data_IF_159351185847
#
_entry.id   IF_159351185847
#
_cell.length_a   1.000
_cell.length_b   1.000
_cell.length_c   1.000
_cell.angle_alpha   90.00
_cell.angle_beta   90.00
_cell.angle_gamma   90.00
#
_symmetry.space_group_name_H-M   'P 1'
#
loop_
_entity.id
_entity.type
_entity.pdbx_description
1 polymer ?
#
# COMPACT_ATOMS: atom_id res chain seq x y z
N UNK A 1 18.86 -3.85 7.86
CA UNK A 1 17.89 -4.06 7.30
C UNK A 1 17.95 -4.22 6.04
N UNK A 2 16.85 -5.35 4.90
CA UNK A 2 16.64 -5.04 3.59
C UNK A 2 15.57 -4.95 3.28
N UNK A 3 15.03 -4.06 2.07
CA UNK A 3 13.66 -4.03 1.19
C UNK A 3 13.73 -6.03 0.71
N UNK A 4 13.11 -5.74 -0.43
CA UNK A 4 12.58 -7.12 -1.35
C UNK A 4 13.44 -7.10 -2.06
N UNK A 5 14.35 -5.69 -2.56
CA UNK A 5 15.47 -5.65 -3.72
C UNK A 5 16.59 -6.02 -3.36
N UNK A 6 16.47 -6.53 -1.97
CA UNK A 6 18.13 -6.86 -1.25
C UNK A 6 18.95 -5.55 -0.60
N UNK A 7 18.61 -4.38 -1.14
CA UNK A 7 19.23 -3.72 -0.55
C UNK A 7 19.11 -2.91 0.79
N UNK A 8 19.61 -2.02 1.54
CA UNK A 8 20.10 -1.70 2.80
C UNK A 8 18.75 -0.79 3.05
N UNK A 9 18.01 -0.87 3.81
CA UNK A 9 17.03 0.39 4.31
C UNK A 9 17.01 0.68 5.27
N UNK A 10 17.24 2.16 5.51
CA UNK A 10 17.62 3.19 6.96
C UNK A 10 16.46 2.84 7.80
N UNK A 11 16.83 3.10 9.00
CA UNK A 11 15.92 3.36 10.29
C UNK A 11 14.45 4.65 9.90
N UNK A 12 15.36 5.30 9.41
CA UNK A 12 14.51 6.76 8.84
C UNK A 12 13.34 6.60 7.80
N UNK A 13 13.56 5.63 6.76
CA UNK A 13 12.89 5.16 5.89
C UNK A 13 11.77 4.08 6.30
N UNK A 14 11.97 3.53 7.33
CA UNK A 14 11.30 2.15 7.90
C UNK A 14 10.05 3.12 8.78
N UNK A 15 10.55 4.03 9.52
CA UNK A 15 9.71 4.91 10.69
C UNK A 15 8.59 5.68 9.61
N UNK A 16 9.31 6.37 8.53
CA UNK A 16 8.33 7.08 7.58
C UNK A 16 7.39 6.91 6.75
N UNK A 17 8.19 5.31 6.14
CA UNK A 17 6.90 4.31 6.05
C UNK A 17 5.73 3.71 6.67
N UNK A 18 6.45 2.92 7.76
CA UNK A 18 5.57 2.74 9.19
C UNK A 18 4.12 3.88 9.04
N UNK A 19 4.38 5.36 9.66
CA UNK A 19 3.81 6.11 9.89
C UNK A 19 2.74 6.79 8.97
N UNK A 20 3.45 6.47 7.33
CA UNK A 20 2.17 6.58 6.73
C UNK A 20 1.49 5.67 6.22
N UNK A 21 2.00 4.27 6.32
CA UNK A 21 1.44 3.23 6.51
C UNK A 21 0.12 3.05 7.00
N UNK A 22 0.57 3.88 8.57
CA UNK A 22 -1.03 3.65 9.35
C UNK A 22 -1.91 5.12 9.18
N UNK A 23 -1.46 5.43 8.45
CA UNK A 23 -2.36 7.21 8.43
C UNK A 23 -3.19 6.69 7.34
N UNK A 24 -2.89 5.89 6.22
CA UNK A 24 -3.38 5.45 4.57
C UNK A 24 -4.49 4.30 5.41
N UNK A 25 -3.76 3.66 6.29
CA UNK A 25 -4.57 2.42 6.55
C UNK A 25 -6.30 3.45 7.61
N UNK A 26 -6.08 4.48 8.11
CA UNK A 26 -7.00 4.96 8.73
C UNK A 26 -7.95 6.02 8.02
N UNK A 27 -7.26 6.25 6.98
CA UNK A 27 -7.96 7.24 5.50
C UNK A 27 -8.65 6.17 4.67
N UNK A 28 -8.19 4.97 4.44
CA UNK A 28 -8.90 4.18 3.91
C UNK A 28 -9.84 3.48 4.38
N UNK A 29 -10.12 2.88 5.43
CA UNK A 29 -11.01 2.91 6.86
C UNK A 29 -12.26 3.66 6.63
N UNK A 30 -11.77 4.62 6.64
CA UNK A 30 -13.25 5.72 6.76
C UNK A 30 -13.66 6.52 5.76
N UNK A 31 -13.06 6.16 4.69
CA UNK A 31 -12.86 6.78 3.23
C UNK A 31 -12.99 8.23 3.32
N UNK A 32 -12.03 8.31 4.12
CA UNK A 32 -11.61 10.17 3.85
C UNK A 32 -11.20 10.95 2.82
N UNK A 33 -10.76 10.03 1.73
CA UNK A 33 -10.45 10.30 0.71
C UNK A 33 -11.73 10.77 -0.23
N UNK A 34 -12.63 10.17 -0.65
CA UNK A 34 -13.95 9.97 -1.03
C UNK A 34 -13.52 9.47 -2.42
N UNK A 35 -12.54 8.75 -2.75
CA UNK A 35 -12.66 8.59 -4.20
C UNK A 35 -13.66 7.62 -5.20
N UNK A 36 -13.78 8.62 -5.89
CA UNK A 36 -15.11 7.85 -6.74
C UNK A 36 -14.93 7.04 -6.81
N UNK A 37 -16.22 6.09 -7.40
CA UNK A 37 -16.13 4.88 -7.64
C UNK A 37 -15.17 3.38 -7.03
N UNK A 38 -15.35 4.21 -6.20
CA UNK A 38 -14.14 3.33 -4.78
C UNK A 38 -14.59 2.94 -3.54
N UNK A 39 -14.78 2.49 -3.00
CA UNK A 39 -15.13 1.82 -1.33
C UNK A 39 -13.47 1.58 -0.69
N UNK A 40 -12.92 2.51 -0.79
CA UNK A 40 -11.67 1.93 -0.06
C UNK A 40 -11.85 1.63 1.29
N UNK A 41 -12.67 1.21 2.48
CA UNK A 41 -12.76 0.40 3.37
C UNK A 41 -12.59 -0.71 3.44
N UNK A 42 -12.59 -1.31 2.04
CA UNK A 42 -12.70 -2.46 1.80
C UNK A 42 -11.44 -2.90 1.09
N UNK A 43 -10.16 -2.01 0.86
CA UNK A 43 -8.90 -2.22 0.31
C UNK A 43 -8.07 -1.99 1.93
N UNK A 44 -7.09 -2.54 2.05
CA UNK A 44 -5.90 -3.13 3.26
C UNK A 44 -5.13 -2.70 2.47
N UNK A 45 -3.92 -1.63 3.36
CA UNK A 45 -2.60 -1.13 3.19
C UNK A 45 -1.88 -1.93 3.62
N UNK A 46 -1.13 -2.76 2.76
CA UNK A 46 -0.46 -4.20 3.45
C UNK A 46 1.41 -3.34 3.92
N UNK A 47 1.69 -2.75 3.28
CA UNK A 47 3.01 -2.34 3.59
C UNK A 47 3.44 -1.03 2.66
N UNK A 48 4.27 -0.30 3.02
CA UNK A 48 4.84 1.01 2.33
C UNK A 48 6.30 1.14 2.73
N UNK A 49 6.84 1.73 1.08
CA UNK A 49 8.24 1.42 1.60
C UNK A 49 8.64 2.76 1.20
N UNK A 50 9.35 3.53 1.55
CA UNK A 50 9.83 4.60 1.02
C UNK A 50 11.16 4.60 -0.03
N UNK A 51 11.55 5.40 -0.30
CA UNK A 51 12.28 5.62 -1.44
C UNK A 51 13.71 5.89 -0.27
N UNK A 52 14.67 5.98 -0.89
CA UNK A 52 15.91 6.45 0.00
C UNK A 52 16.31 7.89 0.62
N UNK A 53 15.54 8.59 -0.40
CA UNK A 53 16.03 9.81 -0.09
C UNK A 53 14.07 10.68 0.70
N UNK A 54 13.24 9.45 0.76
CA UNK A 54 12.30 9.98 1.53
C UNK A 54 10.72 10.80 0.15
N UNK A 55 11.25 11.00 -1.21
CA UNK A 55 10.25 11.09 -1.96
C UNK A 55 9.41 11.01 -2.32
N UNK A 56 9.32 9.24 -2.16
CA UNK A 56 8.56 8.51 -2.81
C UNK A 56 8.14 7.17 -2.20
N UNK A 57 6.56 7.32 -2.16
CA UNK A 57 6.18 6.41 -0.56
C UNK A 57 4.96 5.59 -1.78
N UNK A 58 6.13 3.85 -1.93
CA UNK A 58 5.19 2.98 -2.45
C UNK A 58 4.55 2.18 -1.49
N UNK A 59 2.70 2.65 -2.01
CA UNK A 59 1.38 1.64 -0.52
C UNK A 59 1.40 0.46 -1.26
N UNK A 60 1.58 -0.82 -1.20
CA UNK A 60 0.84 -1.83 -1.59
C UNK A 60 -0.22 -2.37 -0.80
N UNK A 61 -1.16 -2.44 -1.99
CA UNK A 61 -3.06 -2.87 -1.08
C UNK A 61 -3.05 -3.62 -1.56
N UNK A 62 -4.28 -4.58 -0.91
CA UNK A 62 -4.57 -5.57 -0.93
C UNK A 62 -6.56 -5.19 -1.10
N UNK A 63 -7.16 -5.25 -2.04
CA UNK A 63 -8.50 -5.38 -2.05
C UNK A 63 -9.11 -6.63 -1.51
N UNK A 64 -10.28 -6.52 -0.33
CA UNK A 64 -10.86 -7.59 0.40
C UNK A 64 -11.63 -8.65 -1.16
N UNK A 65 -10.84 -9.74 -0.71
CA UNK A 65 -10.93 -10.66 -1.47
C UNK A 65 -10.18 -11.46 -3.03
N UNK A 66 -9.32 -10.15 -2.84
CA UNK A 66 -8.63 -10.03 -4.12
C UNK A 66 -9.66 -9.52 -5.42
N UNK A 67 -10.91 -9.08 -5.13
CA UNK A 67 -11.78 -9.26 -6.49
C UNK A 67 -11.28 -7.75 -7.07
N UNK A 68 -11.38 -7.92 -8.50
CA UNK A 68 -11.14 -6.74 -9.32
C UNK A 68 -10.08 -5.60 -8.79
N UNK A 69 -8.53 -5.98 -8.61
CA UNK A 69 -7.74 -5.55 -8.02
C UNK A 69 -7.17 -4.66 -8.60
N UNK A 70 -6.94 -5.26 -9.99
CA UNK A 70 -6.12 -4.12 -11.04
C UNK A 70 -7.14 -3.20 -11.47
N UNK A 71 -8.17 -3.42 -11.44
CA UNK A 71 -9.20 -2.21 -11.58
C UNK A 71 -9.08 -1.19 -10.39
N UNK A 72 -9.32 -1.08 -9.28
CA UNK A 72 -9.45 -0.72 -7.90
C UNK A 72 -8.45 -0.03 -8.20
N UNK A 73 -6.98 -0.94 -7.89
CA UNK A 73 -5.77 0.02 -7.98
C UNK A 73 -5.81 1.39 -9.39
N UNK A 74 -6.08 0.77 -10.32
CA UNK A 74 -6.24 1.79 -11.41
C UNK A 74 -6.73 3.29 -11.00
N UNK A 75 -7.86 2.69 -10.20
CA UNK A 75 -8.79 4.13 -9.73
C UNK A 75 -7.92 4.82 -8.85
N UNK A 76 -7.68 3.83 -7.54
CA UNK A 76 -6.54 4.29 -6.51
C UNK A 76 -5.37 5.27 -7.13
N UNK A 77 -4.84 4.69 -8.33
CA UNK A 77 -3.70 5.74 -9.07
C UNK A 77 -3.91 6.97 -9.64
N UNK A 78 -5.14 6.75 -10.26
CA UNK A 78 -5.72 8.20 -10.43
C UNK A 78 -6.32 8.88 -10.08
N UNK A 79 -6.60 8.87 -8.89
CA UNK A 79 -7.02 10.13 -7.66
C UNK A 79 -6.27 9.61 -6.21
N UNK A 80 -5.43 9.26 -7.01
CA UNK A 80 -3.90 9.02 -5.56
C UNK A 80 -3.56 10.86 -5.22
N UNK A 81 -3.96 11.59 -6.01
CA UNK A 81 -3.96 13.31 -5.16
C UNK A 81 -4.87 13.36 -4.68
N UNK A 82 -5.93 12.77 -4.04
CA UNK A 82 -7.21 13.19 -3.56
C UNK A 82 -7.00 12.12 -2.06
N UNK A 83 -6.56 11.07 -2.32
CA UNK A 83 -5.26 10.55 -0.69
C UNK A 83 -4.37 11.20 -0.13
N UNK A 84 -3.31 11.41 -1.27
CA UNK A 84 -2.30 12.53 -0.60
C UNK A 84 -2.84 13.86 -0.41
N UNK A 85 -3.88 14.60 -0.95
CA UNK A 85 -4.40 15.46 0.00
C UNK A 85 -4.89 15.39 1.59
N UNK A 86 -5.77 14.32 1.98
CA UNK A 86 -5.92 14.07 2.82
C UNK A 86 -4.83 13.55 3.89
N UNK A 87 -3.82 12.64 3.44
CA UNK A 87 -2.51 12.70 4.01
C UNK A 87 -1.94 13.99 5.01
N UNK A 88 -2.35 14.99 3.77
CA UNK A 88 -1.36 16.04 3.92
C UNK A 88 -1.62 16.94 5.04
N UNK A 89 -2.63 16.35 6.01
CA UNK A 89 -3.29 17.34 7.00
C UNK A 89 -3.27 16.29 8.53
N UNK A 90 -2.68 14.93 8.21
CA UNK A 90 -2.42 13.97 9.21
C UNK A 90 -1.26 13.64 9.24
N UNK A 91 -0.24 14.40 8.55
CA UNK A 91 1.28 13.83 8.80
C UNK A 91 1.96 15.29 8.59
N UNK A 92 2.69 15.51 9.50
CA UNK A 92 3.63 16.93 9.70
C UNK A 92 5.15 16.70 9.04
N UNK A 93 5.37 17.03 7.76
CA UNK A 93 6.40 16.75 7.31
C UNK A 93 6.75 17.86 6.09
N UNK A 94 7.55 17.93 6.36
CA UNK A 94 8.38 19.34 5.29
C UNK A 94 8.08 19.53 3.64
N UNK A 95 8.29 17.79 3.72
CA UNK A 95 8.04 17.66 2.18
C UNK A 95 7.15 16.39 1.96
N UNK A 96 5.90 16.34 1.71
CA UNK A 96 4.79 15.10 1.72
C UNK A 96 5.23 14.28 0.32
N UNK A 97 5.71 13.18 0.64
CA UNK A 97 5.91 11.82 -0.42
C UNK A 97 5.02 12.11 -1.56
N UNK A 98 5.46 11.62 -2.73
CA UNK A 98 4.27 11.15 -3.71
C UNK A 98 4.09 9.62 -3.55
N UNK A 99 2.69 9.34 -3.67
CA UNK A 99 2.43 8.12 -2.92
C UNK A 99 2.24 7.01 -4.25
N UNK A 100 2.48 6.12 -4.68
CA UNK A 100 2.20 4.96 -6.00
C UNK A 100 1.96 4.06 -5.48
N UNK A 101 1.02 3.85 -5.64
CA UNK A 101 0.21 2.74 -5.39
C UNK A 101 0.60 1.27 -5.96
N UNK A 102 0.67 -0.37 -5.67
CA UNK A 102 0.78 -0.78 -5.81
C UNK A 102 0.17 -2.39 -5.53
N UNK A 103 -0.35 -3.39 -6.05
CA UNK A 103 -0.80 -4.40 -5.66
C UNK A 103 0.01 -5.32 -5.28
N UNK A 104 -0.53 -5.96 -3.49
CA UNK A 104 0.55 -6.85 -2.87
C UNK A 104 0.45 -8.26 -3.55
N UNK A 105 1.54 -8.77 -4.03
CA UNK A 105 1.22 -10.14 -4.74
C UNK A 105 1.19 -11.43 -4.10
N UNK A 106 2.01 -10.85 -2.48
CA UNK A 106 2.79 -11.94 -2.02
C UNK A 106 1.88 -12.70 -1.21
N UNK A 107 0.40 -12.62 -1.34
CA UNK A 107 -0.26 -13.70 -0.93
C UNK A 107 -0.96 -14.53 -1.87
N UNK A 108 -1.14 -13.63 -3.14
CA UNK A 108 -1.20 -14.46 -4.23
C UNK A 108 -0.08 -16.00 -4.21
N UNK A 109 0.94 -15.69 -4.25
CA UNK A 109 2.26 -16.03 -4.08
C UNK A 109 1.97 -17.52 -2.85
N UNK A 110 1.96 -16.83 -2.02
CA UNK A 110 1.78 -17.89 -0.62
C UNK A 110 0.63 -18.85 -1.15
N UNK A 111 -0.78 -18.68 -1.35
CA UNK A 111 -2.14 -19.32 -1.56
C UNK A 111 -1.35 -20.45 -3.08
N UNK A 112 -0.61 -19.60 -3.98
CA UNK A 112 -0.19 -21.08 -4.85
C UNK A 112 0.74 -21.71 -4.20
N UNK A 113 1.44 -21.87 -3.46
CA UNK A 113 2.62 -22.41 -3.17
C UNK A 113 1.50 -23.42 -2.10
N UNK A 114 0.64 -23.00 -1.34
CA UNK A 114 -0.51 -23.79 -0.65
C UNK A 114 -1.12 -24.82 -1.31
N UNK A 115 -1.70 -24.37 -2.68
CA UNK A 115 -2.45 -25.36 -3.45
C UNK A 115 -1.56 -26.45 -3.76
N UNK A 116 0.08 -25.97 -4.54
CA UNK A 116 0.88 -27.20 -4.99
C UNK A 116 1.43 -28.03 -3.61
N UNK A 117 1.73 -27.44 -2.61
CA UNK A 117 2.00 -28.49 -1.33
C UNK A 117 0.56 -29.35 -1.28
N UNK A 118 -0.53 -28.79 -1.20
CA UNK A 118 -1.84 -29.98 -1.15
C UNK A 118 -2.00 -30.56 -2.50
N UNK A 119 -1.74 -30.02 -3.44
CA UNK A 119 -1.64 -31.54 -4.59
C UNK A 119 -0.55 -32.57 -4.62
N UNK A 120 0.75 -32.04 -4.06
CA UNK A 120 1.80 -33.15 -4.04
C UNK A 120 1.80 -34.40 -2.58
N UNK A 121 1.00 -34.09 -1.64
CA UNK A 121 0.45 -34.47 -0.53
C UNK A 121 -0.92 -35.84 -0.90
N UNK A 122 -0.94 -35.58 -2.15
CA UNK A 122 -2.50 -36.64 -2.30
C UNK A 122 -2.06 -38.22 -2.11
#
# INVERSE_FOLDING_TARGET
MKNRAGKIVSQRQLRVGEMIKQSLGMIFVRNEAKVPNLETSNITVTEVKMSQDLKIAKAYVLPLGGIDADEKIAILKEYSFLVRKVLSKKIFMKFLPKILFAKDDSFEYAEKIENLIKQTNK
#
